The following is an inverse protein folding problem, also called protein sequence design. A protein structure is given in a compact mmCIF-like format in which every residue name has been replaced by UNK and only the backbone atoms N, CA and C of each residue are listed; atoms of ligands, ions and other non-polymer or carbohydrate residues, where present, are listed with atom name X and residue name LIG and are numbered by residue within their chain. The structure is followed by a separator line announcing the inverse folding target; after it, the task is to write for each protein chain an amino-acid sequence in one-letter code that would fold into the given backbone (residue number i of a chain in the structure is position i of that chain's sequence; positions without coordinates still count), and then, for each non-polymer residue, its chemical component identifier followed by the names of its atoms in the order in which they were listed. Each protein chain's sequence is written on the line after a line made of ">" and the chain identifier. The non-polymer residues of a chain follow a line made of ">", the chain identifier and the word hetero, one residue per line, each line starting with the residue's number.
data_IF_239788215077
#
_entry.id   IF_239788215077
#
_cell.length_a   1.000
_cell.length_b   1.000
_cell.length_c   1.000
_cell.angle_alpha   90.00
_cell.angle_beta   90.00
_cell.angle_gamma   90.00
#
_symmetry.space_group_name_H-M   'P 1'
#
loop_
_entity.id
_entity.type
_entity.pdbx_description
1 polymer ?
#
# COMPACT_ATOMS: atom_id res chain seq x y z
N UNK A 1 -10.51 4.12 18.61
CA UNK A 1 -10.04 3.74 17.28
C UNK A 1 -10.18 3.14 16.01
N UNK A 2 -9.44 3.81 14.77
CA UNK A 2 -10.56 3.37 13.92
C UNK A 2 -10.67 2.10 13.48
N UNK A 3 -10.21 0.90 14.25
CA UNK A 3 -10.43 -0.33 14.49
C UNK A 3 -11.62 -0.80 14.96
N UNK A 4 -12.31 0.48 15.44
CA UNK A 4 -13.47 0.37 16.69
C UNK A 4 -12.95 -0.71 18.26
N UNK A 5 -11.98 -0.14 18.20
CA UNK A 5 -11.56 -0.73 19.75
C UNK A 5 -11.27 0.68 20.25
N UNK A 6 -11.21 0.56 21.83
CA UNK A 6 -10.45 1.85 22.23
C UNK A 6 -9.18 1.97 21.98
N UNK A 7 -8.55 3.69 22.35
CA UNK A 7 -7.75 4.31 22.06
C UNK A 7 -6.76 4.28 22.53
N UNK A 8 -5.53 3.82 22.07
CA UNK A 8 -4.02 3.46 22.38
C UNK A 8 -3.66 4.52 22.37
N UNK A 9 -2.66 4.90 23.33
CA UNK A 9 -1.67 6.06 23.64
C UNK A 9 -0.66 6.12 21.82
N UNK A 10 -0.42 7.03 21.37
CA UNK A 10 0.59 7.69 20.18
C UNK A 10 1.95 7.24 20.49
N UNK A 11 2.05 8.54 21.30
CA UNK A 11 3.27 8.67 21.72
C UNK A 11 3.33 9.31 23.49
N UNK A 12 3.98 9.13 24.06
CA UNK A 12 4.62 9.75 25.01
C UNK A 12 6.34 10.31 25.44
N UNK A 13 6.97 10.03 24.64
CA UNK A 13 7.92 10.39 23.90
C UNK A 13 8.76 10.54 22.84
N UNK A 14 8.37 11.06 21.71
CA UNK A 14 8.19 12.80 22.41
C UNK A 14 6.61 13.05 22.76
N UNK A 15 6.12 14.04 23.74
CA UNK A 15 4.89 13.75 23.88
C UNK A 15 3.94 14.20 23.12
N UNK A 16 2.96 13.82 22.47
CA UNK A 16 2.24 14.18 21.17
C UNK A 16 0.39 14.56 21.43
N UNK A 17 -0.53 14.54 20.57
CA UNK A 17 -1.34 15.04 21.15
C UNK A 17 -1.72 15.93 20.84
N UNK A 18 -3.24 17.00 20.55
CA UNK A 18 -3.45 18.31 20.75
C UNK A 18 -3.35 18.44 22.45
N UNK A 19 -3.83 18.02 23.21
CA UNK A 19 -3.82 17.76 24.84
C UNK A 19 -2.61 17.70 25.11
N UNK A 20 -1.31 17.44 24.73
CA UNK A 20 0.20 16.80 25.40
C UNK A 20 -0.30 15.57 26.30
N UNK A 21 -1.60 14.41 25.87
CA UNK A 21 -1.45 13.51 26.99
C UNK A 21 -1.04 12.18 26.25
N UNK A 22 -0.61 12.35 25.21
CA UNK A 22 0.04 10.98 24.48
C UNK A 22 -1.03 10.32 23.34
N UNK A 23 -2.61 10.79 23.24
CA UNK A 23 -3.39 10.51 22.43
C UNK A 23 -3.62 11.36 21.33
N UNK A 24 -4.14 10.98 20.14
CA UNK A 24 -4.81 11.69 19.48
C UNK A 24 -6.21 11.83 18.96
N UNK A 25 -6.81 12.72 20.25
CA UNK A 25 -8.21 12.54 20.72
C UNK A 25 -8.93 13.92 20.25
N UNK A 26 -10.10 13.96 19.96
CA UNK A 26 -10.73 15.03 19.58
C UNK A 26 -10.94 15.91 20.81
N UNK A 27 -10.35 17.74 19.97
CA UNK A 27 -11.19 18.36 20.93
C UNK A 27 -11.64 19.49 20.23
N UNK A 28 -12.30 20.28 20.86
CA UNK A 28 -13.05 21.46 20.09
C UNK A 28 -12.19 22.51 19.17
N UNK A 29 -11.30 22.42 20.21
CA UNK A 29 -10.23 24.52 19.95
C UNK A 29 -9.17 23.34 19.34
N UNK A 30 -9.09 22.01 18.54
CA UNK A 30 -7.71 21.65 17.73
C UNK A 30 -8.57 21.29 16.45
N UNK A 31 -8.46 22.77 15.55
CA UNK A 31 -8.69 23.25 14.65
C UNK A 31 -8.15 22.34 13.26
N UNK A 32 -6.96 21.64 13.72
CA UNK A 32 -6.17 20.76 12.90
C UNK A 32 -6.39 19.60 12.59
N UNK A 33 -7.23 19.14 13.69
CA UNK A 33 -7.88 17.53 14.41
C UNK A 33 -6.35 16.82 13.80
N UNK A 34 -5.70 16.89 14.87
CA UNK A 34 -4.68 15.81 15.06
C UNK A 34 -5.01 14.39 15.70
N UNK A 35 -5.63 13.90 14.85
CA UNK A 35 -6.46 12.64 14.70
C UNK A 35 -5.81 11.14 14.38
N UNK A 36 -4.63 11.30 13.26
CA UNK A 36 -4.30 10.14 12.57
C UNK A 36 -2.41 9.83 13.70
N UNK A 37 -2.49 8.93 14.14
CA UNK A 37 -1.51 8.42 14.85
C UNK A 37 -0.42 8.00 13.66
N UNK A 38 0.86 8.61 13.40
CA UNK A 38 1.45 8.14 12.42
C UNK A 38 3.20 7.97 13.28
N UNK A 39 4.02 6.80 12.54
CA UNK A 39 5.55 6.65 12.71
C UNK A 39 6.16 7.46 11.66
N UNK A 40 6.47 8.02 11.93
CA UNK A 40 7.02 9.48 10.91
C UNK A 40 8.51 8.94 10.23
N UNK A 41 8.82 9.63 8.86
CA UNK A 41 9.97 9.00 8.92
C UNK A 41 10.53 10.24 7.87
N UNK A 42 12.09 10.13 7.31
CA UNK A 42 12.82 11.30 6.93
C UNK A 42 12.19 11.99 5.76
N UNK A 43 11.30 11.23 5.14
CA UNK A 43 11.27 11.50 3.80
C UNK A 43 10.05 12.34 4.10
N UNK A 44 8.85 11.84 4.94
CA UNK A 44 7.53 12.57 5.23
C UNK A 44 8.30 13.94 6.26
N UNK A 45 9.31 14.05 6.92
CA UNK A 45 9.76 15.31 7.45
C UNK A 45 10.06 16.55 6.36
N UNK A 46 11.13 15.81 5.48
CA UNK A 46 11.56 16.91 4.60
C UNK A 46 10.22 17.13 3.55
N UNK A 47 9.10 16.43 3.56
CA UNK A 47 8.49 16.93 2.69
C UNK A 47 7.43 18.48 3.34
N UNK A 48 7.11 17.46 4.76
CA UNK A 48 6.16 18.85 5.48
C UNK A 48 6.57 19.92 5.85
N UNK A 49 8.01 19.98 5.71
CA UNK A 49 8.86 21.08 6.13
C UNK A 49 9.18 21.39 4.78
N UNK A 50 8.99 21.38 3.69
CA UNK A 50 8.55 21.96 2.41
C UNK A 50 7.34 22.72 1.89
N UNK A 51 6.68 21.64 3.03
CA UNK A 51 5.00 22.57 2.79
C UNK A 51 5.11 23.23 3.62
N UNK A 52 5.70 24.07 4.93
CA UNK A 52 5.81 25.30 5.21
C UNK A 52 5.48 24.34 6.56
N UNK A 53 5.40 23.36 7.20
CA UNK A 53 5.41 22.41 8.41
C UNK A 53 6.87 22.02 8.58
N UNK A 54 7.56 22.45 9.35
CA UNK A 54 8.88 22.09 10.26
C UNK A 54 8.32 21.58 11.57
N UNK A 55 7.95 20.09 11.25
CA UNK A 55 8.40 19.05 12.72
C UNK A 55 9.89 18.48 12.91
N UNK A 56 11.26 19.07 12.03
CA UNK A 56 12.02 18.21 12.47
C UNK A 56 12.90 18.80 13.63
N UNK A 57 12.10 20.46 14.19
CA UNK A 57 12.27 20.98 15.48
C UNK A 57 11.92 20.42 16.68
N UNK A 58 11.10 19.51 16.70
CA UNK A 58 10.76 18.51 17.71
C UNK A 58 10.40 17.25 17.32
N UNK A 59 10.59 16.41 16.20
CA UNK A 59 10.38 14.83 16.00
C UNK A 59 11.82 14.58 15.15
N UNK A 60 12.14 13.40 15.50
CA UNK A 60 13.28 12.76 14.73
C UNK A 60 12.64 11.60 13.77
N UNK A 61 13.03 10.72 12.83
CA UNK A 61 12.67 9.88 12.31
C UNK A 61 12.28 8.72 13.27
N UNK A 62 11.67 8.14 12.68
CA UNK A 62 10.77 6.95 13.91
C UNK A 62 10.21 7.32 15.09
N UNK A 63 10.08 8.40 15.00
CA UNK A 63 9.02 8.87 16.08
C UNK A 63 7.66 8.95 16.10
N UNK A 64 6.88 8.44 16.79
CA UNK A 64 5.52 8.57 17.03
C UNK A 64 4.63 9.95 16.77
N UNK A 65 3.77 10.53 15.99
CA UNK A 65 2.99 11.70 15.84
C UNK A 65 1.57 11.87 15.88
N UNK A 66 0.72 12.57 16.55
CA UNK A 66 -0.31 12.65 16.12
C UNK A 66 -0.49 13.85 15.01
N UNK A 67 -0.81 13.07 14.08
CA UNK A 67 -0.73 14.20 12.73
C UNK A 67 -1.98 15.01 12.48
N UNK A 68 -2.48 16.36 11.74
CA UNK A 68 -3.53 16.98 11.41
C UNK A 68 -3.52 15.79 10.38
N UNK A 69 -4.67 15.50 10.01
CA UNK A 69 -5.35 14.46 9.21
C UNK A 69 -5.59 14.90 7.74
N UNK A 70 -5.16 16.74 7.63
CA UNK A 70 -5.39 16.79 6.19
C UNK A 70 -4.00 16.87 5.89
N UNK A 71 -2.87 17.34 7.05
CA UNK A 71 -1.46 16.94 6.53
C UNK A 71 -1.17 15.87 6.23
N UNK A 72 -1.90 14.73 6.58
CA UNK A 72 -1.59 13.43 6.42
C UNK A 72 -2.16 12.99 5.14
N UNK A 73 -3.58 13.41 4.43
CA UNK A 73 -4.21 13.42 3.16
C UNK A 73 -2.90 13.79 2.03
N UNK A 74 -2.08 15.19 2.12
CA UNK A 74 -1.07 16.12 1.61
C UNK A 74 -0.43 15.15 0.94
N UNK A 75 0.28 14.28 2.05
CA UNK A 75 1.52 13.77 1.82
C UNK A 75 1.09 12.65 1.20
N UNK A 76 -0.21 12.02 1.93
CA UNK A 76 -1.02 10.94 1.13
C UNK A 76 -1.20 11.15 -0.68
N UNK A 77 -1.60 12.16 -0.96
CA UNK A 77 -1.72 12.39 -2.26
C UNK A 77 -0.43 12.57 -3.47
N UNK A 78 0.91 13.37 -2.59
CA UNK A 78 2.37 12.53 -3.01
C UNK A 78 3.30 11.88 -2.72
N UNK A 79 2.57 10.75 -2.08
CA UNK A 79 3.09 9.42 -1.71
C UNK A 79 4.27 9.40 -1.25
N UNK A 80 3.63 10.33 0.01
CA UNK A 80 5.00 11.01 1.37
C UNK A 80 4.62 10.37 2.67
N UNK A 81 3.41 9.82 2.92
CA UNK A 81 2.44 10.04 3.89
C UNK A 81 3.63 8.90 4.88
N UNK A 82 3.44 9.00 5.94
CA UNK A 82 4.08 8.24 7.09
C UNK A 82 3.24 7.02 7.26
N UNK A 83 3.69 5.81 7.42
CA UNK A 83 2.87 4.71 7.84
C UNK A 83 2.09 4.99 9.43
N UNK A 84 0.75 4.82 9.59
CA UNK A 84 -0.44 4.92 10.41
C UNK A 84 -0.14 3.77 11.11
N UNK A 85 -0.63 4.88 12.53
CA UNK A 85 -0.62 3.42 13.64
C UNK A 85 -2.00 3.63 14.15
N UNK A 86 -2.74 2.40 13.46
CA UNK A 86 -4.46 2.41 13.25
C UNK A 86 -4.98 2.26 14.54
N UNK A 87 -4.31 1.33 15.69
CA UNK A 87 -4.81 1.23 17.04
C UNK A 87 -5.10 2.33 17.53
N UNK A 88 -3.78 3.56 17.65
CA UNK A 88 -3.52 4.95 18.21
C UNK A 88 -4.31 6.40 17.00
N UNK A 89 -4.67 5.83 16.34
CA UNK A 89 -5.47 6.67 15.33
C UNK A 89 -7.09 6.75 15.96
N UNK A 90 -7.66 8.11 15.78
CA UNK A 90 -8.98 8.06 16.40
C UNK A 90 -10.03 8.00 15.45
N UNK A 91 -11.19 7.35 15.97
CA UNK A 91 -12.53 6.81 15.34
C UNK A 91 -13.06 7.78 14.26
N UNK A 92 -12.69 9.08 14.46
CA UNK A 92 -13.46 10.28 14.40
C UNK A 92 -12.78 11.37 13.56
N UNK A 93 -11.69 10.40 12.68
CA UNK A 93 -10.64 10.81 11.57
C UNK A 93 -11.96 10.84 10.26
N UNK A 94 -11.78 11.88 9.57
CA UNK A 94 -12.74 12.01 7.99
C UNK A 94 -12.63 10.68 7.44
N UNK A 95 -13.67 10.40 7.07
CA UNK A 95 -14.40 8.94 6.42
C UNK A 95 -13.53 8.50 5.35
N UNK A 96 -13.13 9.75 4.54
CA UNK A 96 -12.06 9.71 3.02
C UNK A 96 -10.43 9.06 3.72
N UNK A 97 -9.86 9.30 4.43
CA UNK A 97 -8.67 9.41 5.24
C UNK A 97 -8.88 7.78 5.77
N UNK A 98 -9.92 7.86 6.73
CA UNK A 98 -9.98 6.05 7.41
C UNK A 98 -10.08 5.10 6.39
N UNK A 99 -10.80 5.60 4.83
CA UNK A 99 -10.80 4.33 3.95
C UNK A 99 -9.67 4.29 2.83
N UNK A 100 -9.07 5.49 2.96
CA UNK A 100 -7.48 5.08 2.13
C UNK A 100 -6.67 4.74 3.60
N UNK A 101 -6.64 4.40 4.91
CA UNK A 101 -5.93 4.03 5.88
C UNK A 101 -5.98 2.40 6.12
N UNK A 102 -7.50 2.35 6.27
CA UNK A 102 -7.86 1.02 6.37
C UNK A 102 -7.94 0.03 4.99
N UNK A 103 -8.20 0.66 3.67
CA UNK A 103 -7.74 -0.29 2.12
C UNK A 103 -6.67 -0.94 2.99
N UNK A 104 -6.52 -2.10 3.06
CA UNK A 104 -5.49 -3.11 2.42
C UNK A 104 -4.66 -2.40 1.39
N UNK A 105 -3.45 -2.27 1.91
CA UNK A 105 -2.65 -2.17 0.75
C UNK A 105 -2.61 -3.45 0.35
N UNK A 106 -3.11 -3.55 -1.40
CA UNK A 106 -3.28 -4.24 -2.51
C UNK A 106 -1.55 -4.26 -1.93
N UNK A 107 -1.19 -5.35 -1.17
CA UNK A 107 0.20 -6.14 -0.82
C UNK A 107 0.61 -6.27 -2.52
N UNK A 108 0.96 -5.45 -2.65
CA UNK A 108 2.13 -5.84 -3.81
C UNK A 108 3.00 -6.87 -3.31
N UNK A 109 1.84 -8.12 -3.60
CA UNK A 109 2.41 -8.95 -2.96
C UNK A 109 3.96 -9.63 -4.03
N UNK A 110 5.11 -9.34 -2.86
CA UNK A 110 6.44 -9.55 -3.93
C UNK A 110 5.89 -11.10 -4.57
N UNK A 111 6.73 -10.53 -6.17
CA UNK A 111 6.78 -12.05 -6.43
C UNK A 111 7.33 -13.29 -6.21
N UNK A 112 8.42 -12.70 -5.47
CA UNK A 112 9.05 -13.67 -4.52
C UNK A 112 9.36 -12.92 -3.36
N UNK A 113 8.93 -14.01 -2.08
CA UNK A 113 9.20 -13.18 -0.95
C UNK A 113 10.61 -14.08 -0.13
N UNK A 114 12.28 -13.34 -0.27
CA UNK A 114 13.15 -14.02 0.01
C UNK A 114 13.44 -14.80 1.45
N UNK A 115 12.30 -13.92 2.54
CA UNK A 115 12.07 -14.92 3.65
C UNK A 115 11.09 -15.86 3.87
N UNK A 116 10.43 -16.09 3.03
CA UNK A 116 9.35 -17.08 2.98
C UNK A 116 9.02 -17.54 1.97
N UNK A 117 9.67 -18.24 0.99
CA UNK A 117 9.20 -18.43 -0.33
C UNK A 117 7.62 -19.15 -0.52
N UNK A 118 7.39 -19.86 0.49
CA UNK A 118 5.84 -20.30 0.43
C UNK A 118 4.65 -19.30 0.63
N UNK A 119 5.00 -17.89 0.79
CA UNK A 119 4.38 -16.71 0.58
C UNK A 119 4.88 -16.12 -0.55
N UNK A 120 5.54 -15.87 -1.25
CA UNK A 120 5.78 -16.06 -3.06
C UNK A 120 4.37 -16.33 -4.10
N UNK A 121 4.64 -14.93 -4.62
CA UNK A 121 3.03 -15.30 -5.88
C UNK A 121 3.51 -15.74 -6.95
N UNK A 122 3.02 -16.50 -7.41
CA UNK A 122 3.30 -16.79 -9.28
C UNK A 122 2.57 -15.69 -9.32
N UNK A 123 3.70 -15.51 -10.62
CA UNK A 123 3.30 -14.14 -11.12
C UNK A 123 2.18 -14.78 -12.39
N UNK A 124 1.96 -16.15 -12.70
CA UNK A 124 0.94 -16.14 -13.48
C UNK A 124 -0.11 -16.83 -12.74
N UNK A 125 -0.73 -16.18 -11.37
CA UNK A 125 -2.16 -16.48 -11.11
C UNK A 125 -2.79 -16.21 -12.16
N UNK A 126 -3.76 -17.28 -12.12
CA UNK A 126 -4.73 -17.33 -13.28
C UNK A 126 -6.25 -17.08 -12.36
N UNK A 127 -6.51 -15.46 -12.10
CA UNK A 127 -7.69 -14.85 -11.64
C UNK A 127 -8.81 -15.21 -12.34
N UNK A 128 -8.85 -15.68 -13.67
CA UNK A 128 -9.90 -15.59 -14.23
C UNK A 128 -9.65 -17.23 -15.50
N UNK A 129 -9.93 -18.20 -14.36
CA UNK A 129 -10.21 -19.96 -15.44
C UNK A 129 -10.66 -19.84 -16.33
N UNK A 130 -11.77 -19.20 -16.96
CA UNK A 130 -12.77 -18.66 -18.02
C UNK A 130 -11.49 -18.45 -19.40
N UNK A 131 -10.65 -17.61 -19.32
CA UNK A 131 -9.67 -16.99 -20.14
C UNK A 131 -8.97 -18.02 -20.42
N UNK A 132 -8.22 -18.81 -19.64
CA UNK A 132 -6.93 -19.86 -20.01
C UNK A 132 -6.80 -20.37 -20.82
N UNK A 133 -5.41 -19.76 -21.77
CA UNK A 133 -4.76 -20.13 -22.60
C UNK A 133 -3.58 -21.66 -22.36
N UNK A 134 -4.36 -23.09 -22.75
CA UNK A 134 -3.97 -23.82 -21.83
C UNK A 134 -2.06 -24.14 -23.23
N UNK A 135 -1.39 -24.26 -22.36
CA UNK A 135 0.28 -24.14 -22.75
C UNK A 135 0.93 -25.34 -21.99
N UNK A 136 1.32 -26.43 -23.59
CA UNK A 136 1.90 -27.51 -23.70
C UNK A 136 3.99 -27.17 -24.07
N UNK A 137 4.76 -27.42 -22.93
CA UNK A 137 5.73 -27.16 -23.54
C UNK A 137 7.20 -28.44 -23.41
N UNK A 138 6.32 -29.68 -22.63
CA UNK A 138 7.30 -30.60 -22.63
C UNK A 138 8.03 -31.24 -23.09
N UNK A 139 7.79 -31.41 -24.44
CA UNK A 139 8.58 -31.80 -26.11
C UNK A 139 8.73 -30.57 -26.82
N UNK A 140 9.40 -30.74 -27.66
CA UNK A 140 9.66 -29.94 -28.72
C UNK A 140 8.54 -29.55 -29.59
N UNK A 141 7.87 -30.75 -30.19
CA UNK A 141 6.44 -31.07 -30.90
C UNK A 141 5.25 -30.15 -29.81
N UNK A 142 5.34 -30.57 -28.43
CA UNK A 142 4.35 -29.43 -27.97
C UNK A 142 4.63 -27.96 -27.99
N UNK A 143 5.45 -27.73 -28.00
CA UNK A 143 6.13 -26.09 -28.22
C UNK A 143 6.11 -25.71 -29.22
N UNK A 144 6.13 -26.46 -30.37
CA UNK A 144 5.45 -25.88 -31.87
C UNK A 144 4.42 -25.75 -32.05
N UNK A 145 3.54 -26.75 -31.51
CA UNK A 145 1.87 -26.84 -31.37
C UNK A 145 1.24 -25.90 -30.38
N UNK A 146 2.01 -25.43 -29.33
CA UNK A 146 1.47 -23.99 -28.48
C UNK A 146 1.77 -22.87 -29.24
N UNK A 147 2.66 -22.88 -29.92
CA UNK A 147 3.21 -21.69 -30.66
C UNK A 147 2.57 -21.23 -31.93
N UNK A 148 1.94 -22.08 -32.61
CA UNK A 148 1.23 -21.90 -33.86
C UNK A 148 -0.52 -21.21 -33.28
N UNK A 149 -0.61 -22.21 -32.03
CA UNK A 149 -1.75 -21.85 -31.16
C UNK A 149 -1.85 -20.68 -30.78
N UNK A 150 -1.01 -20.04 -30.20
CA UNK A 150 -0.84 -18.59 -29.74
C UNK A 150 -0.73 -18.01 -30.96
N UNK A 151 0.25 -17.86 -32.21
CA UNK A 151 -0.05 -17.16 -33.23
C UNK A 151 -1.12 -17.20 -33.58
N UNK A 152 -2.42 -17.99 -33.96
CA UNK A 152 -3.64 -17.61 -34.25
C UNK A 152 -4.76 -16.94 -33.31
N UNK A 153 -4.52 -17.08 -32.51
CA UNK A 153 -5.10 -16.58 -31.10
C UNK A 153 -4.72 -14.58 -31.35
N UNK A 154 -3.79 -14.67 -31.70
CA UNK A 154 -3.22 -13.47 -31.81
C UNK A 154 -3.69 -12.87 -32.60
N UNK A 155 -3.73 -13.67 -34.06
CA UNK A 155 -4.61 -13.00 -35.04
C UNK A 155 -5.76 -12.82 -35.29
N UNK A 156 -6.36 -13.57 -34.64
CA UNK A 156 -7.88 -13.76 -33.94
C UNK A 156 -8.84 -12.71 -32.93
N UNK A 157 -7.55 -12.42 -32.85
CA UNK A 157 -7.38 -10.61 -31.97
C UNK A 157 -8.33 -11.34 -30.40
N UNK A 158 -8.36 -12.75 -30.37
CA UNK A 158 -9.43 -13.40 -29.01
C UNK A 158 -9.16 -13.00 -27.59
N UNK A 159 -7.81 -12.55 -27.38
CA UNK A 159 -7.80 -12.12 -26.20
C UNK A 159 -6.89 -10.84 -25.96
N UNK A 160 -7.10 -10.33 -24.43
CA UNK A 160 -6.08 -8.79 -24.84
C UNK A 160 -4.71 -8.62 -24.91
N UNK A 161 -4.14 -8.21 -25.14
CA UNK A 161 -2.58 -7.76 -25.69
C UNK A 161 -1.70 -8.24 -24.22
N UNK A 162 -2.31 -8.16 -22.72
CA UNK A 162 -1.70 -8.46 -21.74
C UNK A 162 -1.88 -9.74 -21.38
N UNK A 163 -2.54 -10.81 -21.68
CA UNK A 163 -3.07 -12.02 -21.49
C UNK A 163 -1.58 -13.05 -22.46
N UNK A 164 -1.96 -12.29 -24.06
CA UNK A 164 -0.86 -13.29 -24.87
C UNK A 164 0.53 -12.59 -24.38
N UNK A 165 1.04 -11.82 -24.07
CA UNK A 165 2.07 -11.11 -23.63
C UNK A 165 2.78 -11.72 -22.61
N UNK A 166 1.68 -12.52 -21.18
CA UNK A 166 2.21 -13.50 -20.14
C UNK A 166 2.35 -14.64 -19.99
N UNK A 167 1.63 -15.26 -21.50
CA UNK A 167 2.20 -16.86 -22.12
C UNK A 167 3.63 -16.53 -22.92
N UNK A 168 3.66 -15.36 -23.33
CA UNK A 168 4.82 -15.25 -24.58
C UNK A 168 6.24 -15.50 -23.39
N UNK A 169 6.27 -14.53 -22.59
CA UNK A 169 7.33 -14.34 -21.07
C UNK A 169 7.40 -15.56 -20.65
N UNK A 170 6.36 -16.21 -20.11
CA UNK A 170 6.63 -17.70 -19.31
C UNK A 170 7.36 -18.75 -20.44
N UNK A 171 6.87 -18.84 -21.90
CA UNK A 171 7.67 -19.77 -22.50
C UNK A 171 9.01 -19.36 -22.83
N UNK A 172 9.57 -18.18 -22.50
CA UNK A 172 11.00 -17.22 -22.66
C UNK A 172 11.91 -17.58 -21.73
N UNK A 173 11.16 -18.08 -20.29
CA UNK A 173 12.01 -18.46 -19.18
C UNK A 173 12.12 -19.46 -18.83
N UNK A 174 12.49 -20.39 -19.84
CA UNK A 174 13.09 -21.86 -19.67
C UNK A 174 13.18 -22.29 -21.16
#
# INVERSE_FOLDING_TARGET
>A
NILNKPLKVCSKRPLTGYNRDGYCDVDKNDIGSHLVCAKVDQEFLDFTEKQGNNLKSVLSPNDNWCLCQDRWLEAYRKNKHPAVIKSATNIKTKKNIKDLILKKKDTQEFLYNPNNPKKSFDVYINKNPSDTIPVKYSTVQQLKETITKLEYLYKANKYPHKRKWQVGMKLKVR
#
